data_IF_452699194693
#
_entry.id   IF_452699194693
#
_cell.length_a   1.000
_cell.length_b   1.000
_cell.length_c   1.000
_cell.angle_alpha   90.00
_cell.angle_beta   90.00
_cell.angle_gamma   90.00
#
_symmetry.space_group_name_H-M   'P 1'
#
loop_
_entity.id
_entity.type
_entity.pdbx_description
1 polymer ?
#
# COMPACT_ATOMS: atom_id res chain seq x y z
N UNK A 1 -25.76 -0.02 7.84
CA UNK A 1 -25.05 -0.05 9.07
C UNK A 1 -26.08 -0.47 10.22
N UNK A 2 -25.74 -0.54 11.32
CA UNK A 2 -26.59 -0.43 12.37
C UNK A 2 -25.97 0.60 13.66
N UNK A 3 -26.72 0.15 14.52
CA UNK A 3 -26.61 1.08 16.21
C UNK A 3 -24.98 0.94 16.30
N UNK A 4 -24.47 -0.17 16.40
CA UNK A 4 -23.44 -0.27 16.94
C UNK A 4 -21.84 0.33 16.07
N UNK A 5 -22.36 0.79 14.91
CA UNK A 5 -21.65 1.62 14.44
C UNK A 5 -22.35 2.87 13.43
N UNK A 6 -22.97 3.52 14.48
CA UNK A 6 -23.83 4.94 14.21
C UNK A 6 -24.52 4.91 13.23
N UNK A 7 -24.72 3.86 12.42
CA UNK A 7 -25.18 3.74 11.02
C UNK A 7 -24.49 3.82 10.02
N UNK A 8 -23.02 3.89 9.75
CA UNK A 8 -22.25 4.40 8.81
C UNK A 8 -21.48 3.32 8.49
N UNK A 9 -21.92 2.18 8.62
CA UNK A 9 -21.49 0.41 8.64
C UNK A 9 -19.87 -0.09 8.69
N UNK A 10 -19.08 1.26 9.62
CA UNK A 10 -17.69 0.81 9.57
C UNK A 10 -17.59 1.04 11.05
N UNK A 11 -16.70 -0.07 11.42
CA UNK A 11 -16.22 0.50 13.15
C UNK A 11 -14.96 0.38 13.05
N UNK A 12 -13.98 1.32 14.41
CA UNK A 12 -12.67 1.33 14.13
C UNK A 12 -11.62 1.77 12.69
N UNK A 13 -10.80 1.72 12.82
CA UNK A 13 -10.07 1.83 11.24
C UNK A 13 -8.37 0.92 11.31
N UNK A 14 -7.98 0.99 9.98
CA UNK A 14 -7.00 -0.15 9.99
C UNK A 14 -6.00 0.81 8.86
N UNK A 15 -4.44 0.61 8.80
CA UNK A 15 -3.83 1.67 8.84
C UNK A 15 -3.19 -0.13 7.55
N UNK A 16 -3.59 1.41 6.29
CA UNK A 16 -2.48 0.35 4.92
C UNK A 16 -0.72 0.76 5.15
N UNK A 17 -0.23 -0.29 4.44
CA UNK A 17 1.25 0.23 4.43
C UNK A 17 1.97 0.10 3.01
N UNK A 18 2.92 0.60 2.81
CA UNK A 18 3.77 0.50 1.16
C UNK A 18 5.07 0.77 2.09
N UNK A 19 5.95 -0.23 2.16
CA UNK A 19 7.21 -0.48 2.77
C UNK A 19 8.02 -0.93 1.93
N UNK A 20 9.33 0.07 1.92
CA UNK A 20 10.47 -0.08 1.11
C UNK A 20 11.67 -0.26 2.04
N UNK A 21 12.52 -1.42 1.55
CA UNK A 21 13.32 -1.91 2.17
C UNK A 21 14.69 -1.19 1.93
N UNK A 22 15.46 -0.23 2.69
CA UNK A 22 17.06 0.17 2.65
C UNK A 22 17.83 -1.07 2.02
N UNK A 23 18.03 -1.71 1.21
CA UNK A 23 19.19 -2.87 0.86
C UNK A 23 20.50 -2.06 0.38
N UNK A 24 21.67 -2.94 -0.30
CA UNK A 24 22.80 -2.40 -0.24
C UNK A 24 22.32 -1.52 -1.67
N UNK A 25 21.40 -2.27 -2.05
CA UNK A 25 21.50 -2.17 -3.55
C UNK A 25 20.51 -1.09 -3.66
N UNK A 26 19.74 -0.87 -3.16
CA UNK A 26 18.69 0.72 -2.70
C UNK A 26 19.88 1.93 -2.34
N UNK A 27 20.50 1.54 -1.59
CA UNK A 27 21.79 2.31 -1.18
C UNK A 27 22.47 2.96 -2.31
N UNK A 28 23.19 2.23 -2.85
CA UNK A 28 24.08 2.16 -4.31
C UNK A 28 22.86 3.66 -5.14
N UNK A 29 21.79 3.01 -5.65
CA UNK A 29 20.94 3.40 -6.30
C UNK A 29 20.72 4.97 -5.73
N UNK A 30 20.71 5.27 -4.65
CA UNK A 30 20.67 6.55 -3.59
C UNK A 30 22.03 7.41 -4.23
N UNK A 31 22.87 6.81 -3.78
CA UNK A 31 24.23 7.46 -4.13
C UNK A 31 24.21 7.50 -5.59
N UNK A 32 24.07 7.26 -6.59
CA UNK A 32 23.45 7.21 -7.89
C UNK A 32 22.86 8.26 -8.60
N UNK A 33 21.99 8.85 -7.33
CA UNK A 33 21.05 9.28 -7.98
C UNK A 33 19.89 9.17 -8.81
N UNK A 34 19.40 7.82 -8.36
CA UNK A 34 18.88 6.95 -9.40
C UNK A 34 16.90 7.43 -9.46
N UNK A 35 16.59 7.39 -10.67
CA UNK A 35 15.15 7.72 -10.77
C UNK A 35 14.31 7.12 -9.61
N UNK A 36 13.36 7.86 -8.84
CA UNK A 36 12.78 7.22 -8.11
C UNK A 36 11.70 6.16 -8.65
N UNK A 37 11.40 5.99 -9.78
CA UNK A 37 10.63 4.78 -10.32
C UNK A 37 11.75 3.43 -10.73
N UNK A 38 12.87 3.61 -10.24
CA UNK A 38 13.58 2.69 -10.63
C UNK A 38 13.86 2.32 -9.38
N UNK A 39 13.95 3.09 -8.17
CA UNK A 39 13.95 2.14 -6.72
C UNK A 39 13.50 1.59 -6.32
N UNK A 40 11.47 2.46 -6.90
CA UNK A 40 9.98 1.78 -6.56
C UNK A 40 9.78 0.02 -7.26
N UNK A 41 11.06 0.36 -8.57
CA UNK A 41 11.15 -1.54 -9.07
C UNK A 41 11.58 -2.01 -8.91
N UNK A 42 12.85 -1.67 -8.38
CA UNK A 42 13.57 -2.53 -7.26
C UNK A 42 13.09 -3.08 -6.03
N UNK A 43 12.54 -2.42 -5.54
CA UNK A 43 11.25 -2.97 -3.97
C UNK A 43 9.87 -3.33 -4.54
N UNK A 44 9.73 -3.42 -5.50
CA UNK A 44 8.97 -4.54 -6.30
C UNK A 44 9.00 -5.71 -6.26
N UNK A 45 10.03 -5.33 -7.37
CA UNK A 45 10.11 -7.05 -7.84
C UNK A 45 11.49 -7.65 -6.86
N UNK A 46 12.31 -7.14 -6.04
CA UNK A 46 13.21 -7.84 -5.61
C UNK A 46 13.06 -8.46 -4.26
N UNK A 47 12.07 -7.17 -3.23
CA UNK A 47 11.78 -7.11 -1.95
C UNK A 47 10.72 -7.82 -1.81
N UNK A 48 9.59 -7.56 -2.97
CA UNK A 48 8.13 -8.17 -2.74
C UNK A 48 7.17 -6.51 -2.03
N UNK A 49 7.99 -5.72 -2.48
CA UNK A 49 6.65 -4.32 -1.74
C UNK A 49 5.30 -4.25 -2.62
N UNK A 50 4.90 -4.43 -1.60
CA UNK A 50 3.24 -4.02 -2.14
C UNK A 50 2.97 -2.39 -1.83
N UNK A 51 2.43 -2.03 -2.82
CA UNK A 51 2.03 -0.57 -2.83
C UNK A 51 0.45 -0.65 -1.52
N UNK A 52 0.22 0.57 -1.76
CA UNK A 52 -0.87 0.73 -0.78
C UNK A 52 -2.13 0.56 -1.29
N UNK A 53 -2.98 0.03 -2.77
CA UNK A 53 -3.71 -0.34 -3.34
C UNK A 53 -3.53 -1.96 -3.06
N UNK A 54 -2.36 -2.21 -3.30
CA UNK A 54 -2.70 -3.77 -3.12
C UNK A 54 -2.66 -4.67 -1.97
N UNK A 55 -1.89 -3.68 -0.76
CA UNK A 55 -2.01 -4.67 0.22
C UNK A 55 -3.81 -4.06 0.45
N UNK A 56 -3.98 -3.33 0.49
CA UNK A 56 -5.63 -2.72 0.55
C UNK A 56 -6.21 -4.10 0.00
N UNK A 57 -5.94 -4.03 -1.25
CA UNK A 57 -7.13 -5.64 -1.88
C UNK A 57 -6.37 -6.53 -1.07
N UNK A 58 -5.76 -6.83 -0.22
CA UNK A 58 -5.56 -7.95 0.24
C UNK A 58 -6.25 -8.22 1.71
N UNK A 59 -6.36 -6.59 2.01
CA UNK A 59 -7.43 -6.63 3.41
C UNK A 59 -8.89 -7.10 3.15
N UNK A 60 -9.08 -6.17 1.88
CA UNK A 60 -10.55 -6.52 1.53
C UNK A 60 -10.81 -7.81 1.30
N UNK A 61 -10.05 -8.48 0.49
CA UNK A 61 -10.06 -10.01 0.50
C UNK A 61 -10.06 -10.65 1.54
N UNK A 62 -9.97 -10.34 2.61
CA UNK A 62 -9.86 -10.80 4.23
C UNK A 62 -10.90 -10.09 4.93
N UNK A 63 -11.90 -9.66 4.26
CA UNK A 63 -12.78 -8.74 5.04
C UNK A 63 -12.25 -7.93 6.14
N UNK A 64 -11.47 -7.28 6.15
CA UNK A 64 -10.94 -5.92 7.16
C UNK A 64 -11.59 -4.93 6.47
N UNK A 65 -11.51 -4.41 5.03
CA UNK A 65 -12.01 -3.49 4.91
C UNK A 65 -12.69 -3.29 3.60
N UNK A 66 -13.53 -2.41 3.26
CA UNK A 66 -14.29 -2.42 1.61
C UNK A 66 -13.58 -2.16 0.62
N UNK A 67 -14.02 -2.61 -1.15
CA UNK A 67 -13.81 -2.10 -2.05
C UNK A 67 -13.67 -0.31 -2.17
N UNK A 68 -14.42 0.17 -1.47
CA UNK A 68 -14.73 1.38 -1.47
C UNK A 68 -13.74 2.58 -0.89
N UNK A 69 -13.45 2.14 0.41
CA UNK A 69 -12.05 2.48 1.47
C UNK A 69 -10.97 2.60 0.31
N UNK A 70 -10.77 1.36 -0.44
CA UNK A 70 -9.23 1.31 -1.15
C UNK A 70 -9.35 2.38 -2.33
N UNK A 71 -10.23 2.46 -3.18
CA UNK A 71 -11.10 3.26 -3.96
C UNK A 71 -10.32 4.50 -3.91
N UNK A 72 -11.14 5.41 -2.49
CA UNK A 72 -10.99 6.41 -2.24
C UNK A 72 -9.67 7.10 -1.38
N UNK A 73 -9.06 6.19 -0.74
CA UNK A 73 -8.33 5.89 -0.15
C UNK A 73 -6.71 5.51 -0.52
N UNK A 74 -6.69 5.19 -1.78
CA UNK A 74 -5.42 4.50 -2.35
C UNK A 74 -4.98 5.11 -3.85
N UNK A 75 -3.52 5.33 -4.23
CA UNK A 75 -3.81 5.78 -5.36
C UNK A 75 -3.78 5.47 -6.46
N UNK A 76 -4.30 5.78 -7.65
CA UNK A 76 -4.64 5.07 -9.08
C UNK A 76 -2.99 4.35 -9.39
N UNK A 77 -1.97 4.83 -9.20
CA UNK A 77 -0.52 4.13 -9.32
C UNK A 77 -0.71 2.58 -10.40
N UNK A 78 -0.91 2.67 -11.64
CA UNK A 78 -0.27 1.34 -12.23
C UNK A 78 1.14 1.74 -12.63
N UNK A 79 1.71 1.16 -11.96
CA UNK A 79 3.62 0.88 -12.53
C UNK A 79 3.44 -0.51 -13.72
#
# INVERSE_FOLDING_TARGET
>A
GCAACDYVGYMGRTGLYEFMVIDETVREMILDRAMAIDLRRHARRKQGMLTLREEGIMKCAKGITSPLEILDHTDKYED
#
